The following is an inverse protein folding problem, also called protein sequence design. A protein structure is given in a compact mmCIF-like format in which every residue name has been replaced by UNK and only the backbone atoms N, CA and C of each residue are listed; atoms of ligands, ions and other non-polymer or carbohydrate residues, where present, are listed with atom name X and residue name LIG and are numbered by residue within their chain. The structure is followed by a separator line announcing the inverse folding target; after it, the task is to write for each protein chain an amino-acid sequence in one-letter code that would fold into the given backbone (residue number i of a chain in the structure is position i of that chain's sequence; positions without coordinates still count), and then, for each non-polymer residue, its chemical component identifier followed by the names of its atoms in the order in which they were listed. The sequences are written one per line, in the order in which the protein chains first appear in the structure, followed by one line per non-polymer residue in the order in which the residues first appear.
data_IF_097129311943
#
_entry.id   IF_097129311943
#
_cell.length_a   1.000
_cell.length_b   1.000
_cell.length_c   1.000
_cell.angle_alpha   90.00
_cell.angle_beta   90.00
_cell.angle_gamma   90.00
#
_symmetry.space_group_name_H-M   'P 1'
#
loop_
_entity.id
_entity.type
_entity.pdbx_description
1 polymer ?
#
# COMPACT_ATOMS: atom_id res chain seq x y z
N UNK A 1 -58.88 -47.51 27.61
CA UNK A 1 -58.23 -47.69 26.78
C UNK A 1 -57.01 -46.37 26.06
N UNK A 2 -56.16 -45.77 26.93
CA UNK A 2 -55.38 -44.62 25.95
C UNK A 2 -54.17 -45.20 25.96
N UNK A 3 -53.73 -45.02 25.14
CA UNK A 3 -52.16 -45.82 23.99
C UNK A 3 -51.17 -44.59 25.01
N UNK A 4 -50.31 -45.09 25.55
CA UNK A 4 -49.11 -45.32 26.30
C UNK A 4 -47.89 -44.82 25.82
N UNK A 5 -46.96 -43.80 26.37
CA UNK A 5 -46.09 -42.74 25.54
C UNK A 5 -45.42 -43.47 24.74
N UNK A 6 -44.24 -42.53 23.95
CA UNK A 6 -43.38 -42.97 23.66
C UNK A 6 -42.30 -41.39 23.68
N UNK A 7 -40.99 -41.69 24.53
CA UNK A 7 -39.86 -40.70 24.80
C UNK A 7 -39.36 -40.32 23.46
N UNK A 8 -38.69 -39.25 23.07
CA UNK A 8 -38.34 -38.78 22.21
C UNK A 8 -36.97 -38.39 22.29
N UNK A 9 -36.20 -38.94 22.90
CA UNK A 9 -34.75 -39.25 23.29
C UNK A 9 -33.73 -40.02 22.70
N UNK A 10 -33.65 -40.25 21.79
CA UNK A 10 -32.32 -41.43 21.59
C UNK A 10 -31.59 -40.81 20.50
N UNK A 11 -30.65 -40.37 20.44
CA UNK A 11 -29.23 -39.26 19.36
C UNK A 11 -29.31 -40.84 18.45
N UNK A 12 -29.31 -40.54 17.47
CA UNK A 12 -29.27 -40.84 16.23
C UNK A 12 -27.55 -41.79 16.36
N UNK A 13 -27.57 -43.29 15.76
CA UNK A 13 -25.91 -43.69 15.72
C UNK A 13 -24.90 -42.93 14.90
N UNK A 14 -23.74 -42.77 15.52
CA UNK A 14 -22.69 -42.22 14.61
C UNK A 14 -22.24 -43.04 13.39
N UNK A 15 -21.78 -42.17 12.42
CA UNK A 15 -21.30 -43.39 11.24
C UNK A 15 -19.76 -44.01 11.93
N UNK A 16 -19.36 -45.40 11.06
CA UNK A 16 -18.29 -45.80 11.09
C UNK A 16 -17.15 -45.00 10.43
N UNK A 17 -16.34 -44.92 11.13
CA UNK A 17 -14.86 -44.17 10.95
C UNK A 17 -14.45 -45.08 10.31
N UNK A 18 -13.82 -44.37 9.00
CA UNK A 18 -12.80 -44.53 7.82
C UNK A 18 -11.74 -45.37 7.93
N UNK A 19 -11.09 -46.14 7.16
CA UNK A 19 -9.89 -47.25 7.48
C UNK A 19 -8.95 -46.35 7.45
N UNK A 20 -7.99 -46.80 8.21
CA UNK A 20 -6.43 -45.95 8.51
C UNK A 20 -6.06 -46.30 7.76
N UNK A 21 -5.50 -45.68 6.96
CA UNK A 21 -4.34 -45.75 5.79
C UNK A 21 -3.25 -45.80 5.91
N UNK A 22 -2.51 -46.93 5.70
CA UNK A 22 -1.19 -47.13 6.49
C UNK A 22 0.17 -46.16 5.19
N UNK A 23 0.12 -45.17 5.91
CA UNK A 23 1.30 -44.28 5.55
C UNK A 23 2.76 -45.63 5.06
N UNK A 24 3.06 -45.50 3.98
CA UNK A 24 3.88 -46.23 2.98
C UNK A 24 5.68 -45.93 3.74
N UNK A 25 6.62 -46.64 4.04
CA UNK A 25 7.81 -46.22 4.75
C UNK A 25 8.69 -45.10 3.75
N UNK A 26 9.32 -44.47 4.19
CA UNK A 26 10.14 -43.06 3.78
C UNK A 26 11.15 -43.88 3.14
N UNK A 27 11.47 -43.23 1.64
CA UNK A 27 12.83 -44.03 1.22
C UNK A 27 13.89 -43.27 1.95
N UNK A 28 14.97 -43.84 2.21
CA UNK A 28 16.18 -44.03 2.70
C UNK A 28 17.36 -42.91 1.75
N UNK A 29 17.58 -41.64 2.30
CA UNK A 29 17.83 -40.38 1.38
C UNK A 29 19.69 -41.18 1.34
N UNK A 30 20.29 -41.67 0.13
CA UNK A 30 21.24 -41.41 0.28
C UNK A 30 22.31 -39.97 1.05
N UNK A 31 24.03 -40.57 0.34
CA UNK A 31 24.56 -39.70 0.86
C UNK A 31 25.11 -38.72 0.31
N UNK A 32 24.45 -37.58 0.90
CA UNK A 32 25.06 -36.18 -0.30
C UNK A 32 26.62 -36.37 0.33
N UNK A 33 27.67 -36.76 -0.86
CA UNK A 33 29.06 -35.87 -1.22
C UNK A 33 29.07 -34.70 -1.22
N UNK A 34 29.24 -34.22 -0.10
CA UNK A 34 29.95 -32.39 0.04
C UNK A 34 30.84 -31.52 -1.19
N UNK A 35 30.44 -30.85 -1.88
CA UNK A 35 31.65 -30.49 -2.58
C UNK A 35 32.40 -29.91 -2.17
N UNK A 36 33.66 -29.90 -2.92
CA UNK A 36 35.24 -29.42 -2.49
C UNK A 36 34.99 -27.94 -2.02
N UNK A 37 35.38 -26.88 -1.31
CA UNK A 37 35.31 -25.71 -0.71
C UNK A 37 35.95 -24.68 -1.87
N UNK A 38 35.21 -23.49 -2.23
CA UNK A 38 36.36 -22.90 -3.21
C UNK A 38 37.25 -22.58 -2.52
N UNK A 39 38.26 -22.19 -3.13
CA UNK A 39 40.05 -22.00 -2.79
C UNK A 39 39.68 -20.04 -1.87
N UNK A 40 40.40 -19.82 -1.20
CA UNK A 40 39.77 -18.37 -0.62
C UNK A 40 40.52 -17.49 -1.57
N UNK A 41 40.38 -16.42 -2.17
CA UNK A 41 40.36 -15.59 -2.98
C UNK A 41 41.03 -14.62 -2.19
N UNK A 42 42.42 -13.83 -2.58
CA UNK A 42 42.86 -12.87 -1.64
C UNK A 42 41.85 -12.07 -1.70
N UNK A 43 41.99 -11.15 -0.43
CA UNK A 43 41.17 -10.20 -0.58
C UNK A 43 41.54 -9.14 -1.15
N UNK A 44 40.50 -8.07 -1.90
CA UNK A 44 40.30 -6.93 -2.78
C UNK A 44 41.30 -5.80 -2.13
N UNK A 45 42.99 -5.67 -2.29
CA UNK A 45 43.13 -4.43 -1.58
C UNK A 45 42.61 -2.70 -1.96
N UNK A 46 41.63 -2.39 -0.68
CA UNK A 46 40.85 -1.24 -0.51
C UNK A 46 42.26 -0.73 -0.60
N UNK A 47 42.46 0.39 -1.73
CA UNK A 47 42.78 1.57 -1.76
C UNK A 47 41.62 2.72 -0.84
N UNK A 48 42.85 3.25 -0.37
CA UNK A 48 41.88 3.65 0.86
C UNK A 48 41.42 5.01 -0.18
N UNK A 49 39.85 5.17 0.14
CA UNK A 49 39.31 6.29 -0.10
C UNK A 49 39.28 7.74 0.30
N UNK A 50 39.93 8.66 -0.48
CA UNK A 50 40.36 9.90 0.74
C UNK A 50 39.04 10.73 1.66
N UNK A 51 39.49 10.85 2.11
CA UNK A 51 38.06 11.85 3.06
C UNK A 51 37.06 12.52 2.76
N UNK A 52 36.08 12.06 1.77
CA UNK A 52 35.06 12.91 1.42
C UNK A 52 34.90 14.04 2.31
N UNK A 53 35.24 15.22 2.11
CA UNK A 53 34.64 16.50 2.94
C UNK A 53 33.52 16.50 3.53
N UNK A 54 32.47 16.34 3.94
CA UNK A 54 31.14 16.54 4.53
C UNK A 54 30.95 17.74 3.40
N UNK A 55 29.91 17.54 2.43
CA UNK A 55 29.23 18.92 2.05
C UNK A 55 28.90 20.05 3.04
N UNK A 56 29.12 21.40 2.58
CA UNK A 56 28.97 22.48 3.23
C UNK A 56 27.50 22.10 3.61
N UNK A 57 26.86 22.53 4.91
CA UNK A 57 25.89 22.62 5.19
C UNK A 57 24.84 23.98 5.18
N UNK A 58 24.51 23.95 3.68
CA UNK A 58 24.34 25.07 3.08
C UNK A 58 22.62 25.46 4.39
N UNK A 59 22.76 26.33 4.92
CA UNK A 59 21.82 27.01 5.42
C UNK A 59 20.40 26.99 5.32
N UNK A 60 19.33 26.18 5.26
CA UNK A 60 18.03 26.08 4.13
C UNK A 60 18.02 28.12 4.45
N UNK A 61 18.10 28.68 3.59
CA UNK A 61 17.57 30.02 3.67
C UNK A 61 15.94 29.75 3.22
N UNK A 62 15.21 30.38 4.54
CA UNK A 62 13.90 30.45 4.76
C UNK A 62 13.24 31.27 3.23
N UNK A 63 12.42 29.72 2.94
CA UNK A 63 11.82 30.27 1.58
C UNK A 63 10.44 30.92 2.34
N UNK A 64 10.52 32.17 1.77
CA UNK A 64 9.66 33.14 2.14
C UNK A 64 8.06 32.55 2.01
N UNK A 65 7.24 32.55 2.68
CA UNK A 65 5.62 32.06 2.74
C UNK A 65 5.49 32.67 1.49
N UNK A 66 4.81 32.34 0.65
CA UNK A 66 3.78 32.88 -0.17
C UNK A 66 2.78 34.27 0.77
N UNK A 67 2.76 35.34 0.08
CA UNK A 67 2.12 36.05 0.88
C UNK A 67 0.61 35.97 0.30
N UNK A 68 -0.62 35.19 0.84
CA UNK A 68 -1.58 34.96 1.15
C UNK A 68 -2.47 36.16 0.42
N UNK A 69 -2.70 36.31 -0.81
CA UNK A 69 -3.53 37.43 -1.56
C UNK A 69 -5.27 36.97 -0.76
N UNK A 70 -5.20 38.13 0.29
CA UNK A 70 -6.96 38.09 0.38
C UNK A 70 -7.99 38.75 -0.89
N UNK A 71 -7.98 37.11 -1.00
CA UNK A 71 -9.85 37.06 -1.35
C UNK A 71 -10.44 38.12 -1.04
N UNK A 72 -10.83 39.31 -1.55
CA UNK A 72 -11.82 40.11 -0.92
C UNK A 72 -13.30 39.25 -1.13
N UNK A 73 -14.15 38.30 -0.24
CA UNK A 73 -15.41 37.98 -1.03
C UNK A 73 -16.06 39.45 -0.58
N UNK A 74 -16.58 39.60 -1.92
CA UNK A 74 -17.70 40.50 -2.25
C UNK A 74 -19.23 40.26 -1.58
N UNK A 75 -19.60 40.55 -1.06
CA UNK A 75 -21.13 40.10 0.08
C UNK A 75 -22.12 39.69 -1.13
N UNK A 76 -22.70 38.74 -0.51
CA UNK A 76 -24.23 38.89 -1.32
C UNK A 76 -25.01 38.39 0.19
N UNK A 77 -25.85 39.04 0.30
CA UNK A 77 -27.12 39.27 0.91
C UNK A 77 -28.40 38.44 0.26
N UNK A 78 -28.85 37.65 1.04
CA UNK A 78 -30.38 37.08 0.63
C UNK A 78 -30.44 36.02 1.87
N UNK A 79 -31.24 36.67 2.55
CA UNK A 79 -32.44 36.49 2.66
C UNK A 79 -32.68 35.04 3.20
N UNK A 80 -32.99 34.24 4.69
CA UNK A 80 -34.38 34.70 5.27
C UNK A 80 -35.16 33.42 5.31
N UNK A 81 -35.40 32.90 6.77
CA UNK A 81 -36.79 31.79 7.32
C UNK A 81 -36.25 30.27 7.11
N UNK A 82 -35.92 29.85 7.90
CA UNK A 82 -37.25 29.18 8.45
C UNK A 82 -36.85 28.21 9.86
N UNK A 83 -37.67 29.15 10.44
CA UNK A 83 -37.57 27.90 12.25
C UNK A 83 -38.52 26.59 11.88
N UNK A 84 -38.38 25.58 12.20
CA UNK A 84 -39.33 24.41 12.40
C UNK A 84 -38.38 24.01 13.50
N UNK A 85 -38.70 23.64 14.67
CA UNK A 85 -38.58 22.76 15.44
C UNK A 85 -39.90 21.71 15.26
N UNK A 86 -39.22 20.34 15.38
CA UNK A 86 -40.29 19.17 16.53
C UNK A 86 -39.57 17.94 16.79
N UNK A 87 -39.89 18.12 18.34
CA UNK A 87 -39.44 16.93 19.05
C UNK A 87 -40.17 15.80 18.13
N UNK A 88 -39.76 14.72 18.86
CA UNK A 88 -40.42 12.93 19.24
C UNK A 88 -39.71 12.16 18.29
N UNK A 89 -39.03 10.82 19.29
CA UNK A 89 -39.95 9.85 20.12
C UNK A 89 -39.64 8.72 19.26
N UNK A 90 -38.87 7.61 19.50
CA UNK A 90 -39.55 5.88 19.46
C UNK A 90 -39.65 5.30 17.85
N UNK A 91 -39.08 4.46 17.74
CA UNK A 91 -39.37 2.93 17.09
C UNK A 91 -39.12 3.31 15.60
N UNK A 92 -38.63 1.80 15.18
CA UNK A 92 -38.73 0.62 15.01
C UNK A 92 -37.65 -0.06 14.42
N UNK A 93 -37.17 -1.68 14.75
CA UNK A 93 -36.49 -1.96 13.94
C UNK A 93 -37.74 -2.63 12.71
N UNK A 94 -36.63 -2.68 12.08
CA UNK A 94 -37.19 -3.70 10.48
C UNK A 94 -36.02 -4.19 9.98
N UNK A 95 -36.16 -5.01 9.37
CA UNK A 95 -34.89 -6.26 8.95
C UNK A 95 -34.67 -5.65 7.39
N UNK A 96 -33.11 -5.71 7.22
CA UNK A 96 -32.27 -5.78 5.67
C UNK A 96 -32.36 -7.55 5.66
N UNK A 97 -33.13 -7.14 4.15
CA UNK A 97 -33.14 -8.56 3.29
C UNK A 97 -31.85 -8.37 2.11
N UNK A 98 -30.71 -9.63 1.78
CA UNK A 98 -29.99 -8.80 0.73
C UNK A 98 -30.38 -8.82 -0.28
N UNK A 99 -29.95 -7.76 -0.70
CA UNK A 99 -30.28 -7.37 -2.26
C UNK A 99 -28.88 -7.23 -2.83
N UNK A 100 -28.75 -8.27 -4.17
CA UNK A 100 -27.49 -8.49 -5.05
C UNK A 100 -26.85 -7.14 -5.83
N UNK A 101 -25.86 -6.69 -5.62
CA UNK A 101 -25.10 -5.81 -6.51
C UNK A 101 -24.46 -6.88 -7.90
N UNK A 102 -25.11 -5.61 -8.80
CA UNK A 102 -24.33 -6.74 -10.34
C UNK A 102 -22.72 -6.65 -10.54
N UNK A 103 -22.74 -7.74 -11.46
CA UNK A 103 -21.76 -7.76 -12.23
C UNK A 103 -21.42 -5.88 -12.73
N UNK A 104 -19.74 -5.67 -12.58
CA UNK A 104 -19.29 -4.81 -12.64
C UNK A 104 -17.92 -5.43 -13.69
N UNK A 105 -17.76 -5.47 -14.90
CA UNK A 105 -16.98 -5.92 -15.76
C UNK A 105 -15.49 -5.43 -15.57
N UNK A 106 -14.36 -5.99 -16.13
CA UNK A 106 -13.18 -5.61 -15.40
C UNK A 106 -12.73 -4.62 -15.83
N UNK A 107 -11.92 -2.97 -15.36
CA UNK A 107 -11.28 -2.44 -16.39
C UNK A 107 -9.80 -2.77 -17.13
N UNK A 108 -9.70 -2.52 -17.82
CA UNK A 108 -8.68 -2.60 -18.69
C UNK A 108 -7.58 -1.80 -17.69
N UNK A 109 -6.71 -2.49 -17.20
CA UNK A 109 -5.21 -1.95 -16.91
C UNK A 109 -4.72 -1.01 -17.77
N UNK A 110 -5.00 0.39 -17.28
CA UNK A 110 -4.22 1.57 -18.25
C UNK A 110 -2.55 1.60 -17.93
N UNK A 111 -2.15 1.01 -19.09
CA UNK A 111 -0.55 1.42 -19.30
C UNK A 111 -0.17 2.61 -18.37
N UNK A 112 0.69 2.87 -17.39
CA UNK A 112 1.06 4.53 -17.10
C UNK A 112 1.46 4.79 -17.85
N UNK A 113 1.13 5.60 -18.99
CA UNK A 113 1.23 6.81 -19.61
C UNK A 113 2.96 7.65 -19.17
N UNK A 114 3.73 7.86 -19.70
CA UNK A 114 4.95 8.54 -19.75
C UNK A 114 4.48 9.68 -19.74
N UNK A 115 4.84 10.40 -19.14
CA UNK A 115 5.23 11.95 -19.30
C UNK A 115 4.84 12.67 -20.61
N UNK A 116 3.95 12.87 -21.51
CA UNK A 116 4.30 13.93 -22.89
C UNK A 116 5.02 14.64 -22.88
N UNK A 117 5.96 14.35 -23.81
CA UNK A 117 6.67 15.61 -24.53
C UNK A 117 5.73 16.97 -24.61
N UNK A 118 6.48 18.07 -24.54
CA UNK A 118 5.38 19.16 -25.02
C UNK A 118 5.14 19.34 -26.96
N UNK A 119 3.86 18.97 -27.28
CA UNK A 119 3.37 19.04 -28.79
C UNK A 119 3.89 20.38 -29.17
N UNK A 120 4.57 19.90 -30.19
CA UNK A 120 4.97 20.88 -31.36
C UNK A 120 3.92 21.18 -31.47
N UNK A 121 3.49 22.63 -31.76
CA UNK A 121 2.63 23.71 -32.41
C UNK A 121 2.38 23.02 -33.97
N UNK A 122 1.38 23.26 -34.77
CA UNK A 122 0.90 22.63 -36.10
C UNK A 122 1.60 23.65 -36.96
N UNK A 123 2.18 24.35 -37.85
CA UNK A 123 2.76 24.94 -38.57
C UNK A 123 2.13 24.89 -39.87
N UNK A 124 1.42 25.71 -40.66
CA UNK A 124 0.58 25.69 -41.80
C UNK A 124 1.66 24.99 -42.75
N UNK A 125 1.04 23.99 -43.77
CA UNK A 125 1.38 23.55 -44.65
C UNK A 125 1.20 24.38 -46.03
N UNK A 126 2.58 25.25 -46.52
CA UNK A 126 2.16 26.17 -47.80
C UNK A 126 1.82 25.05 -48.92
N UNK A 127 1.17 25.50 -50.39
CA UNK A 127 1.03 25.00 -51.27
C UNK A 127 1.99 24.81 -51.97
N UNK A 128 1.49 23.76 -52.81
CA UNK A 128 2.91 22.45 -54.11
C UNK A 128 2.89 24.03 -55.31
N UNK A 129 4.19 23.81 -55.68
CA UNK A 129 5.06 24.53 -56.95
C UNK A 129 5.47 23.78 -57.50
N UNK A 130 5.74 23.06 -58.31
CA UNK A 130 6.72 22.63 -59.51
C UNK A 130 8.25 21.30 -59.02
N UNK A 131 7.74 20.21 -59.88
CA UNK A 131 8.57 19.42 -59.73
C UNK A 131 9.91 19.66 -60.68
N UNK A 132 11.07 20.45 -59.77
CA UNK A 132 11.80 20.73 -60.23
C UNK A 132 13.19 19.86 -60.13
N UNK A 133 13.58 18.60 -61.26
CA UNK A 133 14.53 17.56 -61.42
C UNK A 133 15.41 17.68 -60.29
N UNK A 134 15.24 16.48 -59.45
CA UNK A 134 16.13 16.06 -58.42
C UNK A 134 17.43 15.64 -58.74
N UNK A 135 18.66 16.86 -57.89
CA UNK A 135 19.64 17.55 -58.71
C UNK A 135 20.58 15.59 -57.82
N UNK A 136 21.21 15.20 -58.85
CA UNK A 136 21.80 13.98 -58.90
C UNK A 136 22.81 14.06 -57.70
N UNK A 137 22.92 12.93 -56.38
CA UNK A 137 23.49 13.05 -55.62
C UNK A 137 25.08 12.45 -55.60
N UNK A 138 25.83 14.06 -56.42
CA UNK A 138 27.61 14.04 -56.43
C UNK A 138 27.73 13.00 -55.15
N UNK A 139 28.26 11.90 -55.33
CA UNK A 139 28.72 11.42 -53.73
C UNK A 139 30.12 11.92 -53.79
N UNK A 140 30.03 13.46 -52.45
CA UNK A 140 30.85 13.77 -52.58
C UNK A 140 31.42 13.59 -51.13
N UNK A 141 32.64 13.86 -50.64
CA UNK A 141 33.42 13.50 -49.21
C UNK A 141 32.55 13.91 -47.93
N UNK A 142 31.69 14.91 -48.51
CA UNK A 142 30.63 15.59 -46.82
C UNK A 142 29.46 14.50 -47.18
N UNK A 143 29.33 13.28 -47.77
CA UNK A 143 28.01 12.63 -47.59
C UNK A 143 28.71 11.46 -46.33
N UNK A 144 29.96 10.98 -46.68
CA UNK A 144 30.47 10.00 -45.07
C UNK A 144 30.57 10.80 -43.94
N UNK A 145 30.86 12.35 -44.40
CA UNK A 145 31.22 12.93 -42.87
C UNK A 145 29.84 13.29 -42.23
N UNK A 146 28.84 13.64 -42.81
CA UNK A 146 27.32 13.58 -42.28
C UNK A 146 26.33 12.35 -42.02
N UNK A 147 26.95 11.34 -42.22
CA UNK A 147 26.83 9.85 -41.69
C UNK A 147 27.37 9.57 -40.56
N UNK A 148 28.50 9.48 -40.76
CA UNK A 148 29.87 9.49 -39.39
C UNK A 148 29.17 10.54 -37.95
N UNK A 149 29.06 11.74 -38.63
CA UNK A 149 28.52 12.68 -37.57
C UNK A 149 27.20 12.26 -36.34
N UNK A 150 26.53 11.79 -37.66
CA UNK A 150 25.00 11.26 -37.56
C UNK A 150 25.05 9.84 -36.05
N UNK A 151 26.09 8.75 -36.88
CA UNK A 151 26.08 7.92 -35.74
C UNK A 151 26.72 7.96 -34.81
N UNK A 152 27.96 9.36 -34.48
CA UNK A 152 28.40 9.31 -33.24
C UNK A 152 27.29 10.19 -32.22
N UNK A 153 26.35 10.97 -32.96
CA UNK A 153 25.70 11.84 -32.15
C UNK A 153 24.36 10.47 -31.46
N UNK A 154 23.83 9.64 -32.70
CA UNK A 154 23.04 8.42 -31.87
C UNK A 154 23.79 7.89 -30.66
N UNK A 155 25.31 7.27 -30.68
CA UNK A 155 26.30 6.92 -29.87
C UNK A 155 25.72 7.52 -28.43
N UNK A 156 25.98 8.96 -28.43
CA UNK A 156 25.97 9.64 -27.59
C UNK A 156 24.67 10.17 -27.06
N UNK A 157 23.21 10.16 -27.67
CA UNK A 157 21.88 10.01 -27.06
C UNK A 157 21.72 8.79 -26.92
N UNK A 158 22.43 7.36 -26.71
CA UNK A 158 22.04 5.90 -26.81
C UNK A 158 22.95 5.99 -25.34
N UNK A 159 23.88 6.54 -25.63
CA UNK A 159 25.19 6.62 -23.60
C UNK A 159 24.27 7.16 -22.83
N UNK A 160 23.92 8.58 -23.14
CA UNK A 160 22.85 9.43 -22.55
C UNK A 160 21.81 8.59 -21.96
N UNK A 161 20.89 8.04 -22.70
CA UNK A 161 19.35 7.41 -22.28
C UNK A 161 19.97 5.99 -21.45
N UNK A 162 21.01 5.01 -21.56
CA UNK A 162 21.82 4.50 -20.81
C UNK A 162 22.13 5.07 -19.20
N UNK A 163 22.90 5.46 -19.23
CA UNK A 163 23.04 6.49 -18.31
C UNK A 163 21.50 7.23 -17.12
N UNK A 164 20.85 7.47 -18.17
CA UNK A 164 20.11 7.68 -17.17
C UNK A 164 18.72 6.77 -16.43
N UNK A 165 18.77 5.63 -17.63
CA UNK A 165 18.07 4.57 -17.11
C UNK A 165 18.62 4.15 -15.62
N UNK A 166 20.11 3.81 -15.72
CA UNK A 166 20.92 3.43 -14.77
C UNK A 166 20.81 4.12 -13.62
N UNK A 167 20.76 5.32 -13.35
CA UNK A 167 20.08 6.49 -12.48
C UNK A 167 18.44 6.33 -12.09
N UNK A 168 17.57 6.30 -12.97
CA UNK A 168 16.03 5.72 -12.37
C UNK A 168 16.11 4.30 -11.79
N UNK A 169 16.84 3.41 -12.32
CA UNK A 169 16.66 1.92 -12.05
C UNK A 169 17.52 1.72 -9.96
N UNK A 170 18.53 3.10 -9.88
CA UNK A 170 19.00 2.95 -8.56
C UNK A 170 18.05 4.03 -7.90
N UNK A 171 17.48 5.15 -8.23
CA UNK A 171 16.25 5.34 -7.85
C UNK A 171 15.22 4.53 -7.07
N UNK A 172 14.59 3.57 -7.96
CA UNK A 172 13.75 2.90 -7.75
C UNK A 172 13.89 1.65 -6.36
N UNK A 173 15.66 1.38 -6.45
CA UNK A 173 15.64 0.36 -5.84
C UNK A 173 15.69 0.38 -4.59
N UNK A 174 16.60 1.92 -4.01
CA UNK A 174 16.56 2.90 -3.11
C UNK A 174 15.07 2.71 -2.65
N UNK A 175 14.17 3.94 -3.21
CA UNK A 175 12.92 4.01 -2.81
C UNK A 175 12.39 2.56 -2.12
N UNK A 176 12.50 1.18 -3.22
CA UNK A 176 12.33 -0.86 -2.93
C UNK A 176 12.12 -0.77 -1.58
N UNK A 177 13.94 -0.81 -1.15
CA UNK A 177 14.29 -0.67 0.17
C UNK A 177 13.72 0.26 1.16
N UNK A 178 13.58 1.44 0.86
CA UNK A 178 12.87 2.44 1.99
C UNK A 178 11.95 2.21 2.39
N UNK A 179 10.89 1.70 1.00
CA UNK A 179 9.69 1.31 1.34
C UNK A 179 9.50 -0.02 2.21
N UNK A 180 10.12 -1.04 2.25
CA UNK A 180 10.36 -2.82 2.77
C UNK A 180 10.52 -2.16 4.14
N UNK A 181 11.65 -1.48 4.45
CA UNK A 181 11.82 -0.63 6.11
C UNK A 181 11.17 -0.32 6.35
N UNK A 182 10.09 0.94 6.15
CA UNK A 182 8.57 1.64 6.85
C UNK A 182 7.38 0.52 6.50
N UNK A 183 7.90 -0.65 6.01
CA UNK A 183 6.63 -1.84 6.23
C UNK A 183 7.25 -2.76 7.19
N UNK A 184 8.51 -3.06 7.35
CA UNK A 184 9.21 -3.88 8.45
C UNK A 184 8.78 -3.17 10.12
N UNK A 185 9.15 -1.57 10.40
CA UNK A 185 8.84 -0.82 10.68
C UNK A 185 7.11 -0.58 11.52
N UNK A 186 6.92 -0.43 10.54
CA UNK A 186 5.54 -0.17 10.99
C UNK A 186 4.38 -1.69 11.45
N UNK A 187 5.15 -2.63 10.57
CA UNK A 187 4.32 -4.31 11.53
C UNK A 187 5.05 -4.21 12.90
N UNK A 188 6.34 -3.83 13.65
CA UNK A 188 6.45 -4.07 14.63
C UNK A 188 5.80 -3.27 15.83
N UNK A 189 5.33 -1.90 15.15
CA UNK A 189 4.36 -1.23 15.94
C UNK A 189 3.37 -1.30 16.47
N UNK A 190 2.29 -1.79 15.15
CA UNK A 190 1.24 -2.88 15.02
C UNK A 190 0.79 -4.15 15.73
N UNK A 191 2.31 -4.73 16.41
CA UNK A 191 2.56 -6.06 16.71
C UNK A 191 2.56 -5.74 18.09
N UNK A 192 3.25 -4.56 18.71
CA UNK A 192 3.83 -3.83 19.88
C UNK A 192 2.12 -3.41 20.47
N UNK A 193 1.33 -2.87 19.51
CA UNK A 193 0.19 -2.38 19.70
C UNK A 193 -0.78 -3.16 19.82
N UNK A 194 -0.56 -4.21 19.95
CA UNK A 194 -2.00 -5.88 19.88
C UNK A 194 -1.52 -6.33 21.08
N UNK A 195 0.07 -6.23 21.48
CA UNK A 195 0.07 -7.15 22.88
C UNK A 195 -0.02 -5.80 23.69
N UNK A 196 -0.52 -4.61 23.77
CA UNK A 196 -1.50 -3.63 24.99
C UNK A 196 -2.51 -3.95 24.74
N UNK A 197 -3.39 -4.60 23.21
CA UNK A 197 -4.79 -4.74 23.51
C UNK A 197 -5.22 -6.05 22.83
N UNK A 198 -4.70 -7.21 24.20
CA UNK A 198 -5.23 -8.36 23.76
C UNK A 198 -6.42 -8.73 23.25
N UNK A 199 -7.33 -8.27 24.31
CA UNK A 199 -8.79 -8.46 23.99
C UNK A 199 -9.35 -7.74 22.52
N UNK A 200 -8.58 -7.40 21.70
CA UNK A 200 -9.37 -6.50 20.94
C UNK A 200 -8.65 -6.85 19.12
N UNK A 201 -7.32 -7.18 19.65
CA UNK A 201 -6.48 -7.48 18.35
C UNK A 201 -6.65 -8.90 18.11
N UNK A 202 -6.97 -9.40 16.58
CA UNK A 202 -7.56 -10.33 15.94
C UNK A 202 -6.61 -10.60 14.62
N UNK A 203 -5.99 -11.53 14.17
CA UNK A 203 -5.62 -11.63 12.99
C UNK A 203 -6.47 -12.82 12.03
N UNK A 204 -6.50 -12.64 11.29
CA UNK A 204 -7.48 -13.22 9.96
C UNK A 204 -6.69 -13.13 9.02
N UNK A 205 -6.86 -14.55 8.14
CA UNK A 205 -6.26 -14.40 6.71
C UNK A 205 -7.31 -13.87 5.47
N UNK A 206 -6.32 -13.24 4.78
CA UNK A 206 -7.41 -12.17 3.59
C UNK A 206 -7.64 -12.83 2.52
N UNK A 207 -8.57 -12.69 2.40
CA UNK A 207 -9.36 -13.27 0.94
C UNK A 207 -8.49 -12.94 -0.40
N UNK A 208 -8.25 -14.15 -1.24
CA UNK A 208 -6.94 -13.90 -2.48
C UNK A 208 -8.02 -12.77 -3.22
N UNK A 209 -7.17 -11.51 -3.83
CA UNK A 209 -8.08 -10.79 -4.89
C UNK A 209 -8.13 -11.93 -5.97
N UNK A 210 -7.65 -12.69 -6.73
CA UNK A 210 -7.84 -13.51 -7.52
C UNK A 210 -8.08 -14.76 -7.04
N UNK A 211 -8.01 -15.37 -6.12
CA UNK A 211 -8.13 -16.71 -5.98
C UNK A 211 -7.06 -17.47 -5.98
N UNK A 212 -5.78 -16.80 -5.76
CA UNK A 212 -4.09 -17.47 -5.82
C UNK A 212 -3.97 -16.97 -4.05
N UNK A 213 -3.83 -18.41 -3.57
CA UNK A 213 -3.01 -18.11 -2.19
C UNK A 213 -2.25 -17.23 -1.82
N UNK A 214 -2.23 -15.79 -1.62
CA UNK A 214 -1.28 -15.04 -1.28
C UNK A 214 -0.86 -14.72 -0.03
N UNK A 215 -1.33 -15.91 0.79
CA UNK A 215 -1.00 -15.60 2.64
C UNK A 215 -0.86 -14.59 2.93
N UNK A 216 -1.85 -13.43 2.70
CA UNK A 216 -1.69 -12.20 3.38
C UNK A 216 -2.55 -12.46 4.44
N UNK A 217 -2.42 -11.55 5.28
CA UNK A 217 -3.28 -11.78 6.61
C UNK A 217 -3.45 -10.10 6.79
N UNK A 218 -4.81 -10.21 7.79
CA UNK A 218 -5.03 -8.70 8.49
C UNK A 218 -5.14 -8.72 9.79
N UNK A 219 -4.68 -8.02 10.38
CA UNK A 219 -4.97 -7.61 11.45
C UNK A 219 -6.11 -6.72 11.70
N UNK A 220 -7.01 -7.02 12.59
CA UNK A 220 -8.12 -5.87 12.69
C UNK A 220 -8.06 -5.53 14.57
N UNK A 221 -8.14 -4.59 14.71
CA UNK A 221 -7.97 -4.07 16.37
C UNK A 221 -8.93 -2.80 16.53
N UNK A 222 -9.84 -3.10 17.64
CA UNK A 222 -11.26 -2.39 17.81
C UNK A 222 -10.48 -1.14 18.65
N UNK A 223 -10.56 -0.04 18.34
CA UNK A 223 -10.15 1.63 19.38
C UNK A 223 -11.24 2.18 19.17
N UNK A 224 -11.68 2.72 20.26
CA UNK A 224 -12.56 3.92 20.09
C UNK A 224 -14.15 2.98 19.53
N UNK A 225 -14.49 1.90 19.95
CA UNK A 225 -16.02 1.63 19.43
C UNK A 225 -15.82 1.24 17.69
N UNK A 226 -14.51 1.19 17.27
CA UNK A 226 -14.56 1.25 15.67
C UNK A 226 -13.57 -0.21 15.59
N UNK A 227 -13.84 -0.94 14.46
CA UNK A 227 -12.44 -1.54 13.52
C UNK A 227 -12.11 -1.13 13.07
N UNK A 228 -10.57 -0.97 13.70
CA UNK A 228 -9.26 -0.83 12.21
C UNK A 228 -8.48 -1.60 11.75
N UNK A 229 -8.08 -1.39 10.58
CA UNK A 229 -7.37 -2.96 10.13
C UNK A 229 -6.23 -2.67 9.10
N UNK A 230 -5.45 -3.71 8.97
CA UNK A 230 -3.94 -3.27 8.15
C UNK A 230 -3.32 -4.79 7.55
N UNK A 231 -3.84 -4.76 6.45
CA UNK A 231 -2.52 -5.78 5.70
C UNK A 231 -1.88 -6.08 6.53
N UNK A 232 -1.33 -7.35 6.66
CA UNK A 232 0.33 -8.00 6.76
C UNK A 232 0.53 -9.16 5.65
N UNK A 233 2.18 -8.62 5.51
CA UNK A 233 2.51 -9.52 4.55
C UNK A 233 2.65 -11.00 5.34
N UNK A 234 2.86 -11.99 4.53
CA UNK A 234 3.17 -13.46 5.16
C UNK A 234 4.33 -13.53 5.89
N UNK A 235 5.41 -12.80 5.97
CA UNK A 235 6.75 -12.42 6.34
C UNK A 235 6.28 -12.21 8.15
N UNK A 236 5.61 -11.01 7.94
CA UNK A 236 5.52 -10.33 8.77
C UNK A 236 4.64 -11.27 10.20
N UNK A 237 3.62 -12.54 10.05
CA UNK A 237 2.69 -12.91 10.53
C UNK A 237 3.51 -13.56 12.00
N UNK A 238 4.60 -13.75 12.02
CA UNK A 238 5.07 -14.85 13.18
C UNK A 238 5.20 -13.63 14.14
N UNK A 239 5.30 -12.42 13.73
CA UNK A 239 5.43 -10.79 14.65
C UNK A 239 3.89 -11.14 15.77
N UNK A 240 3.40 -11.43 15.98
CA UNK A 240 1.96 -11.73 15.76
C UNK A 240 1.50 -12.94 16.65
N UNK A 241 1.99 -13.92 16.56
CA UNK A 241 2.01 -15.31 17.25
C UNK A 241 1.33 -15.09 19.12
N UNK A 242 1.21 -13.82 19.50
CA UNK A 242 0.53 -12.94 20.68
C UNK A 242 -0.91 -13.14 20.41
N UNK A 243 -1.55 -13.04 19.07
CA UNK A 243 -2.76 -12.52 18.99
C UNK A 243 -3.81 -13.58 18.66
N UNK A 244 -4.86 -13.31 19.10
CA UNK A 244 -5.74 -14.45 18.56
C UNK A 244 -6.38 -14.30 17.06
N UNK A 245 -5.90 -15.78 16.80
CA UNK A 245 -6.22 -15.95 15.21
C UNK A 245 -7.94 -16.34 15.11
N UNK A 246 -8.50 -15.21 14.13
CA UNK A 246 -9.74 -15.79 13.53
C UNK A 246 -9.87 -16.68 12.24
N UNK A 247 -10.62 -17.74 12.49
CA UNK A 247 -10.88 -18.88 11.99
C UNK A 247 -11.75 -18.68 10.47
N UNK A 248 -12.78 -17.45 10.67
CA UNK A 248 -13.27 -16.96 9.46
C UNK A 248 -11.89 -15.76 8.47
N UNK A 249 -12.27 -16.12 7.21
CA UNK A 249 -11.69 -14.80 6.69
C UNK A 249 -12.24 -13.72 6.52
N UNK A 250 -11.35 -12.66 7.13
CA UNK A 250 -12.21 -10.96 7.28
C UNK A 250 -12.05 -11.00 5.80
N UNK A 251 -13.51 -10.64 5.50
CA UNK A 251 -14.15 -10.32 4.11
C UNK A 251 -13.58 -8.59 3.52
N UNK A 252 -13.17 -8.24 4.77
CA UNK A 252 -12.70 -6.39 4.60
C UNK A 252 -11.31 -6.47 4.48
N UNK A 253 -10.66 -7.35 4.34
CA UNK A 253 -8.98 -7.65 3.86
C UNK A 253 -8.81 -6.22 2.68
N UNK A 254 -9.71 -5.59 2.14
CA UNK A 254 -9.13 -4.97 1.02
C UNK A 254 -9.99 -3.99 1.41
N UNK A 255 -9.74 -3.09 1.79
CA UNK A 255 -10.40 -1.41 1.89
C UNK A 255 -9.67 -0.20 0.48
N UNK A 256 -10.84 0.11 0.27
CA UNK A 256 -10.85 1.46 -0.24
C UNK A 256 -9.86 2.79 -0.39
N UNK A 257 -9.52 3.46 -1.09
CA UNK A 257 -8.86 4.59 -0.50
C UNK A 257 -9.22 5.73 0.27
N UNK A 258 -10.98 5.74 0.19
CA UNK A 258 -11.42 6.46 1.14
C UNK A 258 -11.77 5.63 2.29
N UNK A 259 -12.11 4.43 3.01
CA UNK A 259 -12.15 3.74 3.95
C UNK A 259 -10.68 4.07 4.47
N UNK A 260 -9.67 4.05 3.83
CA UNK A 260 -8.08 3.92 4.66
C UNK A 260 -8.07 5.75 5.23
N UNK A 261 -8.81 6.65 4.35
CA UNK A 261 -8.73 7.94 4.79
C UNK A 261 -9.68 8.20 6.07
N UNK A 262 -10.74 7.74 5.93
CA UNK A 262 -11.93 7.54 7.12
C UNK A 262 -11.28 6.90 8.41
N UNK A 263 -10.81 5.56 8.53
CA UNK A 263 -9.82 4.68 8.91
C UNK A 263 -8.79 6.13 9.63
N UNK A 264 -8.09 6.52 8.87
CA UNK A 264 -7.28 7.56 9.71
C UNK A 264 -7.33 8.74 10.84
N UNK A 265 -8.79 8.90 9.89
CA UNK A 265 -9.03 10.54 10.56
C UNK A 265 -9.65 10.39 11.64
N UNK A 266 -10.05 9.07 11.84
CA UNK A 266 -11.25 8.10 12.86
C UNK A 266 -9.63 8.40 13.98
N UNK A 267 -8.54 7.30 13.39
CA UNK A 267 -7.44 7.11 14.62
C UNK A 267 -6.75 8.57 15.25
N UNK A 268 -6.81 9.33 14.22
CA UNK A 268 -6.08 11.04 14.42
C UNK A 268 -7.40 11.36 15.78
N UNK A 269 -8.41 11.49 15.57
CA UNK A 269 -9.64 11.83 16.29
C UNK A 269 -9.55 11.18 17.76
N UNK A 270 -9.52 9.57 17.60
CA UNK A 270 -9.49 9.33 18.81
C UNK A 270 -8.29 9.66 20.07
N UNK A 271 -6.97 9.15 19.28
CA UNK A 271 -6.06 10.06 20.09
C UNK A 271 -5.46 11.19 20.35
N UNK A 272 -6.60 12.30 19.87
CA UNK A 272 -7.12 13.56 20.54
C UNK A 272 -8.23 13.26 21.77
N UNK A 273 -8.93 12.67 21.41
CA UNK A 273 -9.85 12.19 22.88
C UNK A 273 -8.89 11.49 23.69
N UNK A 274 -8.09 10.75 23.87
CA UNK A 274 -7.69 10.14 24.59
C UNK A 274 -6.71 11.13 25.66
N UNK A 275 -6.02 11.90 24.89
CA UNK A 275 -5.40 12.98 25.31
C UNK A 275 -5.69 13.88 26.51
N UNK A 276 -6.97 14.56 25.91
CA UNK A 276 -8.05 15.40 26.72
C UNK A 276 -8.16 14.71 27.81
N UNK A 277 -8.75 13.45 27.87
CA UNK A 277 -8.98 12.58 28.88
C UNK A 277 -8.34 12.41 29.82
N UNK A 278 -6.30 12.09 29.56
CA UNK A 278 -5.50 12.29 30.72
C UNK A 278 -5.15 13.61 31.14
N UNK A 279 -5.25 14.49 30.52
CA UNK A 279 -5.05 15.97 31.02
C UNK A 279 -6.43 16.90 31.51
N UNK A 280 -7.69 16.22 31.35
CA UNK A 280 -8.70 16.07 32.81
C UNK A 280 -8.54 15.52 34.29
N UNK A 281 -7.91 14.22 34.01
CA UNK A 281 -7.85 13.10 34.64
C UNK A 281 -6.99 13.96 35.79
N UNK A 282 -5.50 14.20 34.89
CA UNK A 282 -5.06 14.90 36.16
C UNK A 282 -5.03 16.20 36.21
N UNK A 283 -5.89 16.91 36.04
CA UNK A 283 -6.14 18.06 36.82
C UNK A 283 -7.23 17.79 37.51
N UNK A 284 -7.96 16.58 37.77
CA UNK A 284 -9.01 16.01 38.98
C UNK A 284 -8.03 15.83 39.87
N UNK A 285 -7.06 15.03 39.74
CA UNK A 285 -5.92 14.56 40.91
C UNK A 285 -5.36 16.05 41.66
N UNK A 286 -4.90 16.99 40.69
CA UNK A 286 -4.64 18.24 41.37
C UNK A 286 -5.37 19.10 42.55
N UNK A 287 -6.57 18.89 41.83
CA UNK A 287 -7.18 20.17 42.70
C UNK A 287 -7.72 19.33 44.11
N UNK A 288 -7.94 17.45 43.62
CA UNK A 288 -7.96 16.66 45.47
C UNK A 288 -6.86 16.76 46.08
N UNK A 289 -5.44 17.13 45.51
CA UNK A 289 -4.45 17.17 46.35
C UNK A 289 -4.44 18.56 47.16
N UNK A 290 -5.67 19.89 46.73
CA UNK A 290 -5.09 20.87 47.46
C UNK A 290 -6.06 21.10 48.52
N UNK A 291 -7.50 20.37 48.64
CA UNK A 291 -8.28 19.91 50.07
C UNK A 291 -7.91 19.04 51.29
#
# INVERSE_FOLDING_TARGET
MAPSAASPDSPPPLPPLPPTARVPPRPALAPTVAPPAPATAPPPVQSAEPPVAPPPVTALAAVAEPRRRRFRRRGSHASAGRSGRSRGLLGTFLPTAPGFPLSRSPRTVGTATAPAAPAAEAAAVPDADAPEDPPTPTGGPDATDRLVHRLQRLGDELHTSRTEAARWQRHADAYARDREHMARERAHLLAWLAALHPSSAVVSQAPAPDGTAGGWHVLTLVAGGRPLSWTLAPREVPLFQHVRWARDPDTRAWRDLEEIEAQYAHIHRHTRMLALEDDMARVVEELRRED
#
